data_IF_424404608078
#
_entry.id   IF_424404608078
#
_cell.length_a   1.000
_cell.length_b   1.000
_cell.length_c   1.000
_cell.angle_alpha   90.00
_cell.angle_beta   90.00
_cell.angle_gamma   90.00
#
_symmetry.space_group_name_H-M   'P 1'
#
loop_
_entity.id
_entity.type
_entity.pdbx_description
1 polymer ?
#
# COMPACT_ATOMS: atom_id res chain seq x y z
N UNK A 1 -1.14 11.02 1.31
CA UNK A 1 -1.34 11.32 2.93
C UNK A 1 -0.92 10.12 3.54
N UNK A 2 0.05 9.83 3.89
CA UNK A 2 -0.08 8.42 4.79
C UNK A 2 0.98 8.63 6.06
N UNK A 3 0.73 7.45 7.13
CA UNK A 3 1.49 7.89 8.49
C UNK A 3 2.74 8.78 8.68
N UNK A 4 3.43 7.97 7.37
CA UNK A 4 4.66 8.12 7.52
C UNK A 4 5.48 9.67 6.58
N UNK A 5 3.94 9.96 6.21
CA UNK A 5 4.46 11.44 5.42
C UNK A 5 5.91 12.52 5.52
N UNK A 6 6.10 12.33 7.01
CA UNK A 6 7.47 13.61 6.87
C UNK A 6 9.09 12.17 7.68
N UNK A 7 8.52 11.04 7.03
CA UNK A 7 9.76 10.24 6.98
C UNK A 7 10.78 11.02 5.67
N UNK A 8 12.05 10.43 6.06
CA UNK A 8 12.82 10.77 4.60
C UNK A 8 12.91 9.74 3.44
N UNK A 9 12.75 8.61 4.52
CA UNK A 9 12.76 7.20 3.81
C UNK A 9 11.46 6.09 4.11
N UNK A 10 10.73 5.62 2.87
CA UNK A 10 9.67 5.34 3.19
C UNK A 10 9.00 4.45 2.34
N UNK A 11 9.00 3.04 2.90
CA UNK A 11 8.64 1.59 1.75
C UNK A 11 6.99 1.70 1.39
N UNK A 12 6.91 1.93 0.48
CA UNK A 12 5.90 1.30 -0.33
C UNK A 12 5.43 0.14 -1.25
N UNK A 13 3.92 0.18 -0.99
CA UNK A 13 4.10 -1.46 -1.95
C UNK A 13 3.08 -1.30 -3.14
N UNK A 14 3.77 -1.97 -4.33
CA UNK A 14 3.19 -1.98 -5.52
C UNK A 14 2.31 -2.98 -5.88
N UNK A 15 1.64 -3.30 -6.60
CA UNK A 15 1.05 -4.59 -7.15
C UNK A 15 -0.01 -4.38 -8.26
N UNK A 16 -0.17 -4.84 -9.48
CA UNK A 16 -1.55 -4.82 -9.64
C UNK A 16 -2.88 -4.84 -9.73
N UNK A 17 -3.49 -3.99 -9.93
CA UNK A 17 -5.19 -4.08 -9.35
C UNK A 17 -6.05 -5.21 -9.27
N UNK A 18 -5.43 -6.29 -10.27
CA UNK A 18 -6.20 -6.99 -10.42
C UNK A 18 -5.67 -8.23 -9.22
N UNK A 19 -4.50 -8.24 -8.28
CA UNK A 19 -4.65 -8.75 -6.79
C UNK A 19 -4.83 -8.15 -5.56
N UNK A 20 -5.90 -7.17 -5.76
CA UNK A 20 -6.55 -6.04 -4.79
C UNK A 20 -7.65 -6.53 -4.88
N UNK A 21 -7.85 -7.51 -3.58
CA UNK A 21 -9.44 -7.98 -2.99
C UNK A 21 -9.75 -6.71 -1.90
N UNK A 22 -11.31 -6.81 -1.86
CA UNK A 22 -12.01 -6.32 -0.60
C UNK A 22 -12.92 -7.37 -0.35
N UNK A 23 -12.29 -8.29 1.15
CA UNK A 23 -12.79 -9.40 1.63
C UNK A 23 -14.62 -8.73 1.69
N UNK A 24 -15.67 -9.79 1.88
CA UNK A 24 -16.97 -9.81 1.38
C UNK A 24 -17.29 -9.40 3.17
N UNK A 25 -17.86 -8.43 3.52
CA UNK A 25 -18.06 -7.71 4.92
C UNK A 25 -17.21 -7.13 5.67
N UNK A 26 -16.08 -6.92 4.74
CA UNK A 26 -15.23 -6.28 5.37
C UNK A 26 -15.68 -4.35 5.27
N UNK A 27 -15.27 -3.51 7.14
CA UNK A 27 -15.20 -2.38 6.86
C UNK A 27 -14.63 -1.36 5.51
N UNK A 28 -15.30 -0.32 4.96
CA UNK A 28 -14.52 0.37 4.32
C UNK A 28 -13.49 0.59 4.42
N UNK A 29 -12.27 0.83 3.46
CA UNK A 29 -10.83 1.05 3.34
C UNK A 29 -10.36 -0.17 3.55
N UNK A 30 -10.57 -1.51 3.80
CA UNK A 30 -9.85 -2.54 3.89
C UNK A 30 -9.71 -3.35 2.56
N UNK A 31 -8.59 -3.53 2.40
CA UNK A 31 -8.16 -4.34 1.03
C UNK A 31 -7.16 -4.89 1.57
N UNK A 32 -6.97 -6.35 0.93
CA UNK A 32 -6.05 -7.30 0.70
C UNK A 32 -5.65 -7.62 -0.24
N UNK A 33 -3.68 -7.41 -0.40
CA UNK A 33 -3.28 -7.48 -1.45
C UNK A 33 -2.32 -8.59 -1.46
N UNK A 34 -2.02 -9.06 -2.95
CA UNK A 34 -0.54 -10.42 -3.18
C UNK A 34 -0.14 -9.49 -4.04
N UNK A 35 1.42 -10.50 -4.38
CA UNK A 35 2.35 -10.09 -5.57
C UNK A 35 2.89 -8.91 -5.73
N UNK A 36 3.33 -8.41 -4.49
CA UNK A 36 3.59 -6.79 -4.55
C UNK A 36 5.08 -6.59 -4.61
N UNK A 37 5.45 -5.95 -5.19
CA UNK A 37 7.00 -5.31 -4.78
C UNK A 37 7.17 -4.08 -4.05
N UNK A 38 8.15 -4.32 -3.16
CA UNK A 38 8.08 -2.76 -2.06
C UNK A 38 9.24 -1.95 -3.05
N UNK A 39 8.71 -0.93 -2.90
CA UNK A 39 9.37 0.49 -3.35
C UNK A 39 9.94 1.37 -2.25
N UNK A 40 10.96 1.77 -2.05
CA UNK A 40 11.90 2.35 -1.50
C UNK A 40 12.08 3.94 -1.39
N UNK A 41 11.07 4.82 -1.50
CA UNK A 41 11.45 6.48 -1.88
C UNK A 41 12.07 7.20 -0.90
N UNK A 42 13.31 7.74 -1.24
CA UNK A 42 13.99 8.97 -0.38
C UNK A 42 12.79 9.98 -0.73
N UNK A 43 12.54 10.54 0.00
CA UNK A 43 11.74 12.33 0.26
C UNK A 43 12.75 13.62 0.07
N UNK A 44 12.48 13.85 -1.58
CA UNK A 44 13.57 15.17 -1.62
C UNK A 44 12.90 16.25 -1.80
#
# INVERSE_FOLDING_TARGET
NSVSKHASYVAVDYTLKKYVRKPRGSAPGLAVYTQEKTLHIDKV
#
